data_IF_122770398928
#
_entry.id   IF_122770398928
#
_cell.length_a   1.000
_cell.length_b   1.000
_cell.length_c   1.000
_cell.angle_alpha   90.00
_cell.angle_beta   90.00
_cell.angle_gamma   90.00
#
_symmetry.space_group_name_H-M   'P 1'
#
loop_
_entity.id
_entity.type
_entity.pdbx_description
1 polymer ?
#
# COMPACT_ATOMS: atom_id res chain seq x y z
N UNK A 1 16.99 -4.81 12.89
CA UNK A 1 16.12 -4.76 11.26
C UNK A 1 16.83 -3.10 10.72
N UNK A 2 17.73 -3.18 9.70
CA UNK A 2 17.58 -1.85 9.23
C UNK A 2 16.53 -1.70 7.89
N UNK A 3 16.19 -0.43 8.13
CA UNK A 3 14.70 -0.73 6.56
C UNK A 3 15.65 -0.08 5.47
N UNK A 4 17.03 -0.10 5.63
CA UNK A 4 17.57 0.70 4.17
C UNK A 4 17.90 -0.52 3.91
N UNK A 5 19.28 -1.76 4.41
CA UNK A 5 19.36 -2.79 4.03
C UNK A 5 18.28 -3.91 4.10
N UNK A 6 17.28 -4.34 3.12
CA UNK A 6 16.16 -4.77 2.88
C UNK A 6 16.54 -5.36 1.91
N UNK A 7 17.84 -5.92 1.41
CA UNK A 7 17.61 -7.07 0.29
C UNK A 7 17.28 -8.43 0.77
N UNK A 8 17.65 -8.99 2.10
CA UNK A 8 17.91 -9.74 2.99
C UNK A 8 15.83 -10.09 3.35
N UNK A 9 14.80 -9.09 2.93
CA UNK A 9 13.78 -9.28 3.34
C UNK A 9 12.96 -10.03 2.58
N UNK A 10 11.91 -10.77 2.85
CA UNK A 10 11.08 -12.03 1.83
C UNK A 10 9.78 -10.96 1.93
N UNK A 11 10.31 -10.48 0.08
CA UNK A 11 9.42 -9.62 -0.97
C UNK A 11 8.29 -10.51 -2.16
N UNK A 12 7.18 -10.02 -1.41
CA UNK A 12 6.41 -9.96 -2.39
C UNK A 12 5.78 -9.31 -3.58
N UNK A 13 5.97 -9.62 -4.78
CA UNK A 13 5.96 -8.86 -5.94
C UNK A 13 4.86 -8.35 -6.54
N UNK A 14 4.04 -7.62 -6.88
CA UNK A 14 2.64 -7.42 -7.64
C UNK A 14 2.71 -6.89 -9.07
N UNK A 15 2.34 -6.79 -9.64
CA UNK A 15 2.32 -6.54 -11.44
C UNK A 15 1.05 -6.78 -11.63
N UNK A 16 0.38 -5.84 -12.45
CA UNK A 16 -0.97 -5.64 -13.24
C UNK A 16 -0.79 -6.46 -14.60
N UNK A 17 -1.80 -6.59 -15.43
CA UNK A 17 -2.08 -7.71 -16.17
C UNK A 17 -2.46 -5.98 -17.26
N UNK A 18 -2.91 -6.96 -18.45
CA UNK A 18 -3.79 -5.98 -19.59
C UNK A 18 -5.19 -5.73 -19.42
N UNK A 19 -5.50 -6.21 -18.11
CA UNK A 19 -6.96 -5.39 -17.62
C UNK A 19 -6.98 -3.82 -17.30
N UNK A 20 -5.12 -3.76 -16.74
CA UNK A 20 -5.60 -2.15 -16.23
C UNK A 20 -4.67 -0.99 -17.36
N UNK A 21 -5.17 -0.18 -17.29
CA UNK A 21 -5.06 0.99 -18.21
C UNK A 21 -3.30 2.04 -17.63
N UNK A 22 -2.93 1.50 -16.31
CA UNK A 22 -1.90 2.28 -15.77
C UNK A 22 -0.64 0.81 -15.31
N UNK A 23 0.54 1.34 -15.53
CA UNK A 23 1.49 0.41 -15.28
C UNK A 23 1.53 -0.59 -13.68
N UNK A 24 1.87 -1.11 -13.51
CA UNK A 24 1.50 -1.53 -12.05
C UNK A 24 2.69 -2.75 -11.78
N UNK A 25 3.74 -2.31 -10.24
CA UNK A 25 4.86 -3.01 -10.70
C UNK A 25 5.42 -2.35 -8.89
N UNK A 26 4.86 -3.10 -8.26
CA UNK A 26 5.34 -2.98 -6.49
C UNK A 26 5.57 -4.22 -5.39
N UNK A 27 6.10 -4.33 -4.69
CA UNK A 27 6.79 -5.34 -3.89
C UNK A 27 6.42 -4.80 -2.45
N UNK A 28 6.06 -5.70 -1.41
CA UNK A 28 5.64 -5.55 -0.23
C UNK A 28 6.65 -6.82 0.72
N UNK A 29 6.55 -6.27 2.12
CA UNK A 29 7.53 -6.85 2.44
C UNK A 29 6.97 -6.97 4.09
N UNK A 30 6.28 -7.98 4.85
CA UNK A 30 5.85 -8.21 6.09
C UNK A 30 6.64 -7.91 7.04
N UNK A 31 6.63 -7.07 7.90
CA UNK A 31 7.82 -6.90 8.98
C UNK A 31 7.28 -7.31 10.19
N UNK A 32 6.17 -7.01 10.45
CA UNK A 32 5.58 -7.34 12.04
C UNK A 32 4.29 -7.62 11.69
N UNK A 33 3.62 -8.07 12.74
CA UNK A 33 2.35 -8.81 12.89
C UNK A 33 1.71 -8.78 14.00
N UNK A 34 1.08 -8.01 15.01
CA UNK A 34 0.71 -8.70 16.34
C UNK A 34 -0.94 -9.14 16.58
N UNK A 35 -1.25 -9.96 17.21
CA UNK A 35 -2.55 -10.42 18.05
C UNK A 35 -3.62 -9.00 18.12
N UNK A 36 -3.07 -7.96 18.54
CA UNK A 36 -3.99 -7.02 18.51
C UNK A 36 -4.49 -6.09 17.42
N UNK A 37 -4.00 -6.73 15.67
CA UNK A 37 -4.72 -6.10 14.66
C UNK A 37 -3.64 -4.96 14.35
N UNK A 38 -1.99 -5.00 14.68
CA UNK A 38 -1.08 -4.20 14.24
C UNK A 38 -0.13 -5.07 12.96
N UNK A 39 -0.58 -4.29 12.16
CA UNK A 39 0.13 -4.90 10.67
C UNK A 39 1.83 -3.60 10.84
N UNK A 40 2.80 -3.55 10.26
CA UNK A 40 3.72 -3.13 9.70
C UNK A 40 4.11 -3.55 8.60
N UNK A 41 4.17 -3.15 7.40
CA UNK A 41 4.72 -3.36 5.97
C UNK A 41 5.82 -2.62 5.30
N UNK A 42 6.38 -3.00 4.53
CA UNK A 42 7.67 -1.91 3.93
C UNK A 42 7.10 -2.43 2.24
N UNK A 43 7.19 -0.71 1.47
CA UNK A 43 6.42 -1.32 0.37
C UNK A 43 7.40 -0.33 -0.47
N UNK A 44 7.88 -1.18 -1.11
CA UNK A 44 9.34 -0.40 -2.19
C UNK A 44 8.18 -0.16 -4.06
N UNK A 45 8.34 0.76 -4.72
CA UNK A 45 7.57 0.99 -5.70
C UNK A 45 8.60 1.20 -6.87
N UNK A 46 8.32 0.63 -8.28
CA UNK A 46 9.05 0.60 -9.23
C UNK A 46 9.39 2.01 -9.79
N UNK A 47 10.35 2.43 -10.43
CA UNK A 47 10.30 3.76 -11.19
C UNK A 47 8.52 4.25 -12.10
N UNK A 48 7.97 4.94 -11.59
CA UNK A 48 6.55 5.53 -12.24
C UNK A 48 5.52 4.81 -12.56
N UNK A 49 5.44 3.59 -11.41
CA UNK A 49 4.44 2.45 -11.56
C UNK A 49 3.87 2.91 -10.15
N UNK A 50 2.34 2.21 -10.51
CA UNK A 50 1.82 2.23 -9.91
C UNK A 50 1.19 1.14 -8.81
N UNK A 51 0.54 1.19 -7.60
CA UNK A 51 0.08 0.28 -7.07
C UNK A 51 -1.40 -0.04 -7.36
N UNK A 52 -2.20 -1.17 -7.09
CA UNK A 52 -3.93 -1.28 -7.41
C UNK A 52 -4.19 0.10 -6.57
N UNK A 53 -5.30 0.41 -7.40
CA UNK A 53 -6.18 1.43 -7.06
C UNK A 53 -7.44 0.55 -5.82
N UNK A 54 -7.22 1.55 -4.30
CA UNK A 54 -7.20 1.03 -3.36
C UNK A 54 -8.09 1.82 -2.36
N UNK A 55 -8.94 1.67 -1.47
CA UNK A 55 -9.60 2.01 0.11
C UNK A 55 -8.96 1.61 1.01
N UNK A 56 -8.06 2.27 1.82
CA UNK A 56 -7.68 1.69 3.36
C UNK A 56 -8.96 1.72 4.50
N UNK A 57 -9.12 0.18 4.45
CA UNK A 57 -9.82 0.23 5.56
C UNK A 57 -9.50 0.17 6.86
N UNK A 58 -8.32 -0.10 6.89
CA UNK A 58 -7.57 0.13 8.28
C UNK A 58 -6.74 1.85 9.09
N UNK A 59 -6.93 1.67 10.08
CA UNK A 59 -5.89 3.51 10.10
C UNK A 59 -4.68 2.65 9.64
N UNK A 60 -4.20 4.05 9.09
CA UNK A 60 -2.93 3.78 8.38
C UNK A 60 -1.79 5.06 8.67
N UNK A 61 -0.72 5.02 8.93
CA UNK A 61 -0.04 5.49 9.09
C UNK A 61 1.57 5.35 7.87
N UNK A 62 2.25 6.40 7.48
CA UNK A 62 2.96 6.21 6.36
C UNK A 62 3.90 7.06 6.48
N UNK A 63 5.36 6.51 6.14
CA UNK A 63 6.63 7.19 6.31
C UNK A 63 7.37 6.81 5.02
N UNK A 64 7.61 7.97 3.89
CA UNK A 64 8.68 7.77 3.03
C UNK A 64 9.91 7.60 3.15
N UNK A 65 10.91 6.65 3.41
CA UNK A 65 11.91 6.48 3.38
C UNK A 65 12.83 6.83 2.45
N UNK A 66 13.09 6.59 0.86
CA UNK A 66 13.78 6.86 -0.05
C UNK A 66 12.41 7.10 -1.35
N UNK A 67 13.35 7.86 -2.31
CA UNK A 67 12.48 8.43 -3.22
C UNK A 67 11.14 9.03 -3.25
N UNK A 68 10.06 9.40 -4.54
CA UNK A 68 9.17 10.12 -3.76
C UNK A 68 8.31 9.05 -3.92
N UNK A 69 6.93 9.28 -3.36
CA UNK A 69 5.70 8.64 -3.69
C UNK A 69 4.38 9.92 -3.80
N UNK A 70 3.78 9.40 -5.08
CA UNK A 70 2.92 10.01 -5.74
C UNK A 70 1.31 9.87 -5.43
N UNK A 71 0.51 10.67 -4.24
CA UNK A 71 -0.55 9.71 -3.85
C UNK A 71 -2.05 11.05 -4.76
N UNK A 72 -2.55 10.04 -5.18
CA UNK A 72 -3.66 10.30 -5.92
C UNK A 72 -5.17 10.25 -5.69
N UNK A 73 -5.22 11.46 -4.35
CA UNK A 73 -6.99 11.12 -3.96
C UNK A 73 -8.02 11.37 -4.90
N UNK A 74 -8.76 9.75 -4.98
CA UNK A 74 -9.62 10.00 -6.06
C UNK A 74 -11.34 10.07 -5.38
N UNK A 75 -12.46 10.41 -6.18
CA UNK A 75 -13.61 10.63 -6.20
C UNK A 75 -14.05 9.14 -6.08
N UNK A 76 -14.87 8.52 -5.03
CA UNK A 76 -15.06 6.97 -5.25
C UNK A 76 -15.93 6.74 -6.14
N UNK A 77 -17.45 7.68 -6.61
CA UNK A 77 -18.37 8.15 -6.98
C UNK A 77 -17.79 8.04 -8.77
N UNK A 78 -16.93 8.93 -9.36
CA UNK A 78 -16.57 9.32 -10.74
C UNK A 78 -15.47 8.93 -10.74
N UNK A 79 -14.42 8.55 -9.69
CA UNK A 79 -13.01 7.79 -10.18
C UNK A 79 -11.84 9.18 -10.72
N UNK A 80 -12.50 10.79 -10.90
CA UNK A 80 -11.68 11.61 -11.02
C UNK A 80 -10.87 11.89 -10.30
N UNK A 81 -9.42 11.66 -10.33
CA UNK A 81 -8.63 12.99 -9.46
C UNK A 81 -8.66 13.97 -8.75
N UNK A 82 -9.32 13.81 -7.52
CA UNK A 82 -9.35 15.45 -6.55
C UNK A 82 -8.00 16.17 -6.43
N UNK A 83 -7.41 15.27 -5.73
CA UNK A 83 -5.97 16.08 -5.28
C UNK A 83 -4.97 15.19 -5.66
N UNK A 84 -3.93 15.76 -5.88
CA UNK A 84 -2.40 15.19 -6.09
C UNK A 84 -1.25 15.88 -5.26
N UNK A 85 -0.85 14.69 -4.22
CA UNK A 85 0.50 15.09 -3.22
C UNK A 85 1.45 14.12 -3.88
N UNK A 86 2.47 15.04 -3.66
CA UNK A 86 3.89 14.09 -4.02
C UNK A 86 4.72 13.86 -2.17
N UNK A 87 4.87 12.90 -1.76
CA UNK A 87 5.89 12.85 -0.52
C UNK A 87 6.85 12.57 -0.83
N UNK A 88 7.71 13.33 -0.06
CA UNK A 88 9.47 12.62 -0.16
C UNK A 88 10.05 12.08 0.92
N UNK A 89 11.35 12.07 0.96
CA UNK A 89 11.43 10.90 1.91
C UNK A 89 11.94 11.43 3.56
N UNK A 90 11.05 11.42 4.40
CA UNK A 90 11.08 12.09 5.54
C UNK A 90 9.91 12.73 5.94
N UNK A 91 8.60 12.33 4.94
CA UNK A 91 7.36 13.15 4.91
C UNK A 91 6.97 11.34 5.46
N UNK A 92 5.89 12.27 6.62
CA UNK A 92 4.94 11.26 7.41
C UNK A 92 3.36 11.59 6.62
N UNK A 93 2.81 11.01 6.89
CA UNK A 93 1.37 10.71 6.85
C UNK A 93 0.42 9.79 7.70
N UNK A 94 -0.83 10.52 8.39
CA UNK A 94 -1.74 9.59 8.76
C UNK A 94 -3.21 9.75 7.96
N UNK A 95 -3.71 8.39 7.73
CA UNK A 95 -4.89 8.59 7.24
C UNK A 95 -5.78 7.68 7.86
N UNK A 96 -7.25 8.11 8.23
CA UNK A 96 -8.69 7.67 8.94
C UNK A 96 -8.64 6.27 7.63
N UNK A 97 -9.57 5.44 8.15
CA UNK A 97 -10.20 4.56 7.31
C UNK A 97 -11.13 5.50 6.37
N UNK A 98 -11.48 4.48 5.21
CA UNK A 98 -12.20 5.43 4.20
C UNK A 98 -11.67 5.90 3.29
N UNK A 99 -10.35 6.47 2.96
CA UNK A 99 -9.48 7.34 2.21
C UNK A 99 -9.37 6.03 0.50
N UNK A 100 -9.46 6.88 -0.47
CA UNK A 100 -9.41 6.01 -1.28
C UNK A 100 -8.79 6.77 -2.17
N UNK A 101 -7.80 6.25 -2.79
CA UNK A 101 -6.18 7.06 -3.12
C UNK A 101 -5.75 6.26 -4.64
N UNK A 102 -4.73 6.08 -4.67
CA UNK A 102 -4.10 5.82 -5.94
C UNK A 102 -2.40 5.91 -5.90
N UNK A 103 -1.66 5.42 -5.93
CA UNK A 103 -0.13 5.51 -5.14
C UNK A 103 0.81 4.81 -6.08
N UNK A 104 1.58 6.00 -6.46
CA UNK A 104 2.98 6.00 -7.62
C UNK A 104 3.92 6.27 -6.82
N UNK A 105 4.72 5.21 -7.30
CA UNK A 105 6.30 5.81 -7.10
C UNK A 105 7.18 6.74 -8.02
N UNK A 106 7.76 7.83 -7.85
CA UNK A 106 8.09 9.09 -8.88
C UNK A 106 9.78 8.45 -9.60
N UNK A 107 10.31 9.37 -10.32
CA UNK A 107 10.84 8.89 -11.28
C UNK A 107 11.91 7.92 -11.13
N UNK A 108 12.47 7.60 -9.14
CA UNK A 108 13.37 6.55 -9.03
C UNK A 108 12.62 5.42 -7.92
N UNK A 109 11.52 5.46 -8.17
CA UNK A 109 10.25 4.78 -7.39
C UNK A 109 10.49 5.37 -5.82
N UNK A 110 10.32 4.23 -4.87
CA UNK A 110 9.94 5.31 -3.60
C UNK A 110 9.84 3.74 -2.56
N UNK A 111 10.74 4.30 -1.34
CA UNK A 111 10.76 3.24 -0.27
C UNK A 111 9.83 3.65 1.00
N UNK A 112 8.85 2.92 1.63
CA UNK A 112 7.23 3.65 2.30
C UNK A 112 7.31 2.46 3.23
N UNK A 113 7.27 2.88 4.97
CA UNK A 113 7.10 2.13 5.74
C UNK A 113 5.73 2.23 6.25
N UNK A 114 4.30 1.29 6.25
CA UNK A 114 3.08 1.46 6.30
C UNK A 114 3.56 0.85 8.03
N UNK A 115 2.37 1.38 8.45
CA UNK A 115 1.73 1.00 10.06
C UNK A 115 0.56 1.32 10.00
N UNK A 116 -0.54 0.06 10.07
CA UNK A 116 -1.30 -0.31 9.75
C UNK A 116 -2.42 -0.91 11.30
N UNK A 117 -3.51 -0.36 11.72
CA UNK A 117 -4.33 -1.01 12.39
C UNK A 117 -5.38 -1.53 12.44
N UNK A 118 -5.72 -2.84 12.15
CA UNK A 118 -6.83 -3.65 11.40
C UNK A 118 -8.34 -3.12 11.56
N UNK A 119 -9.19 -2.78 11.30
CA UNK A 119 -10.41 -2.56 11.84
C UNK A 119 -11.93 -3.57 11.03
N UNK A 120 -12.27 -4.27 12.13
CA UNK A 120 -13.20 -5.59 11.69
C UNK A 120 -12.71 -6.33 11.04
N UNK A 121 -11.42 -6.71 11.64
CA UNK A 121 -10.62 -7.73 10.60
C UNK A 121 -10.17 -7.05 9.18
N UNK A 122 -10.26 -5.86 8.54
CA UNK A 122 -9.69 -5.11 7.51
C UNK A 122 -8.85 -4.56 7.11
N UNK A 123 -8.09 -4.38 5.94
CA UNK A 123 -6.81 -3.87 6.32
C UNK A 123 -7.14 -2.65 4.45
N UNK A 124 -7.23 -3.61 3.75
CA UNK A 124 -7.21 -2.69 2.11
C UNK A 124 -8.57 -3.16 1.52
N UNK A 125 -8.95 -2.27 0.89
CA UNK A 125 -10.03 -3.19 -0.59
C UNK A 125 -9.54 -2.64 -1.75
N UNK A 126 -8.99 -3.85 -2.35
CA UNK A 126 -8.56 -3.36 -3.95
C UNK A 126 -9.71 -2.83 -4.99
N UNK A 127 -9.86 -1.93 -5.49
CA UNK A 127 -10.91 -1.55 -6.23
C UNK A 127 -10.63 -1.33 -8.56
N UNK A 128 -11.46 -1.59 -8.85
CA UNK A 128 -11.42 -1.43 -10.17
C UNK A 128 -11.56 0.07 -10.19
N UNK A 129 -11.42 0.47 -11.34
CA UNK A 129 -12.04 2.38 -11.70
C UNK A 129 -13.38 2.92 -11.76
N UNK A 130 -14.39 1.48 -11.65
CA UNK A 130 -15.82 2.24 -11.35
C UNK A 130 -15.80 1.63 -10.07
N UNK A 131 -15.24 1.90 -9.16
CA UNK A 131 -15.34 1.25 -7.42
C UNK A 131 -16.14 -0.22 -7.32
N UNK A 132 -15.86 -1.09 -8.06
CA UNK A 132 -16.19 -2.39 -7.69
C UNK A 132 -14.90 -2.81 -7.03
N UNK A 133 -14.96 -3.49 -6.20
CA UNK A 133 -14.30 -4.08 -4.87
C UNK A 133 -14.25 -5.73 -5.84
N UNK A 134 -12.29 -5.98 -5.78
CA UNK A 134 -11.71 -6.69 -6.45
C UNK A 134 -11.49 -7.41 -5.45
N UNK A 135 -10.93 -7.23 -4.37
CA UNK A 135 -10.20 -7.85 -3.56
C UNK A 135 -9.95 -7.14 -2.22
N UNK A 136 -9.73 -8.26 -1.10
CA UNK A 136 -9.61 -7.26 0.12
C UNK A 136 -8.21 -8.22 0.99
N UNK A 137 -7.60 -7.35 1.56
CA UNK A 137 -6.68 -7.93 2.06
C UNK A 137 -7.50 -7.59 3.98
N UNK A 138 -7.55 -9.07 4.46
CA UNK A 138 -7.53 -9.27 5.66
C UNK A 138 -6.57 -9.51 6.76
N UNK A 139 -6.74 -9.16 7.90
CA UNK A 139 -5.36 -9.44 8.96
C UNK A 139 -6.20 -11.16 9.33
N UNK A 140 -6.50 -11.94 9.03
CA UNK A 140 -6.55 -13.06 9.70
C UNK A 140 -5.37 -13.71 9.20
N UNK A 141 -6.00 -13.51 7.81
CA UNK A 141 -5.37 -14.53 5.99
C UNK A 141 -3.62 -14.06 6.47
N UNK A 142 -3.36 -12.99 6.79
CA UNK A 142 -2.18 -12.59 6.63
C UNK A 142 -1.67 -12.99 8.05
N UNK A 143 -1.75 -13.15 9.44
CA UNK A 143 -1.80 -13.75 10.35
C UNK A 143 -1.31 -15.13 10.59
N UNK A 144 -2.38 -15.95 9.48
CA UNK A 144 -2.01 -17.20 9.33
C UNK A 144 -1.11 -18.13 8.45
N UNK A 145 -1.00 -17.05 7.42
CA UNK A 145 0.25 -17.20 6.71
C UNK A 145 1.60 -16.95 7.60
N UNK A 146 1.45 -15.77 8.11
CA UNK A 146 2.56 -15.56 9.09
C UNK A 146 2.72 -16.77 9.82
N UNK A 147 1.83 -17.14 11.08
CA UNK A 147 1.89 -18.27 11.68
C UNK A 147 2.86 -19.96 10.59
N UNK A 148 2.12 -19.88 9.55
CA UNK A 148 2.45 -21.29 8.73
C UNK A 148 3.93 -21.08 8.39
N UNK A 149 4.96 -19.65 8.73
CA UNK A 149 6.43 -19.63 7.80
C UNK A 149 6.17 -19.04 6.70
N UNK A 150 4.94 -18.69 5.78
CA UNK A 150 4.86 -18.02 5.05
C UNK A 150 5.08 -16.39 4.74
#
# INVERSE_FOLDING_TARGET
>A
MNLFDNENLKWRRFVGDDSFDYPIDYEASLLSIRDDGHVDLLYRWAPNCYCHFHRHTAETTSTVLEGELHVETIDPDTGETLDTNIRKAGDYAHKEPGDVHMERGGPEGALVLFNLRAIDNSLAESLSRDGTIIGESKFDEILSRRRAGN
#
